data_IF_171512784950
#
_entry.id   IF_171512784950
#
_cell.length_a   1.000
_cell.length_b   1.000
_cell.length_c   1.000
_cell.angle_alpha   90.00
_cell.angle_beta   90.00
_cell.angle_gamma   90.00
#
_symmetry.space_group_name_H-M   'P 1'
#
loop_
_entity.id
_entity.type
_entity.pdbx_description
1 polymer ?
#
# COMPACT_ATOMS: atom_id res chain seq x y z
N UNK A 1 12.79 2.35 6.83
CA UNK A 1 11.66 2.05 6.77
C UNK A 1 10.98 1.25 5.03
N UNK A 2 9.72 1.01 5.34
CA UNK A 2 9.14 -0.08 4.64
C UNK A 2 8.47 0.86 3.31
N UNK A 3 8.46 0.70 1.97
CA UNK A 3 8.19 1.19 0.47
C UNK A 3 6.52 0.70 0.17
N UNK A 4 5.83 1.38 0.08
CA UNK A 4 4.86 0.98 -0.10
C UNK A 4 4.65 1.02 -1.52
N UNK A 5 4.04 -0.08 -2.30
CA UNK A 5 3.80 -0.09 -4.12
C UNK A 5 2.43 0.18 -4.30
N UNK A 6 2.20 0.99 -5.26
CA UNK A 6 0.74 1.02 -5.98
C UNK A 6 0.69 0.70 -7.61
N UNK A 7 -0.23 -0.44 -7.53
CA UNK A 7 -0.40 -0.63 -8.63
C UNK A 7 -1.76 0.00 -9.21
N UNK A 8 -1.78 1.39 -9.99
CA UNK A 8 -2.96 1.98 -9.89
C UNK A 8 -4.07 1.42 -11.04
N UNK A 9 -5.22 1.32 -10.74
CA UNK A 9 -6.09 1.04 -12.24
C UNK A 9 -7.17 1.92 -11.57
N UNK A 10 -8.20 2.02 -12.80
CA UNK A 10 -9.59 2.80 -12.68
C UNK A 10 -10.35 2.67 -11.85
N UNK A 11 -10.57 1.43 -11.54
CA UNK A 11 -12.01 1.03 -10.53
C UNK A 11 -10.94 0.72 -9.14
N UNK A 12 -9.80 -0.32 -9.28
CA UNK A 12 -9.03 -1.02 -8.31
C UNK A 12 -7.14 -0.89 -8.13
N UNK A 13 -6.94 -0.38 -7.06
CA UNK A 13 -5.71 -0.30 -7.14
C UNK A 13 -4.94 -1.78 -6.14
N UNK A 14 -3.90 -1.61 -6.65
CA UNK A 14 -3.24 -3.05 -5.70
C UNK A 14 -2.31 -2.80 -5.29
N UNK A 15 -1.52 -3.18 -3.92
CA UNK A 15 -1.09 -2.48 -2.88
C UNK A 15 -0.01 -3.95 -2.21
N UNK A 16 1.10 -3.24 -1.93
CA UNK A 16 2.11 -4.34 -1.79
C UNK A 16 3.19 -3.42 -0.71
N UNK A 17 4.01 -4.05 -0.35
CA UNK A 17 4.74 -3.18 0.98
C UNK A 17 5.95 -4.41 0.88
N UNK A 18 6.85 -3.55 1.24
CA UNK A 18 8.46 -3.89 1.45
C UNK A 18 8.52 -4.56 2.87
N UNK A 19 9.42 -5.07 3.45
CA UNK A 19 10.02 -5.35 4.59
C UNK A 19 10.86 -4.21 5.00
N UNK A 20 11.25 -3.92 6.55
CA UNK A 20 12.15 -2.80 6.60
C UNK A 20 13.57 -2.32 5.92
N UNK A 21 13.83 -3.38 5.91
CA UNK A 21 15.33 -3.76 4.74
C UNK A 21 14.83 -3.49 3.48
N UNK A 22 13.64 -3.26 2.85
CA UNK A 22 13.38 -3.17 1.64
C UNK A 22 14.31 -4.35 0.59
N UNK A 23 14.02 -5.41 0.93
CA UNK A 23 14.22 -6.27 0.33
C UNK A 23 13.33 -7.12 -0.65
N UNK A 24 12.50 -7.83 0.31
CA UNK A 24 11.25 -8.25 -0.04
C UNK A 24 10.10 -7.85 -0.31
N UNK A 25 9.04 -7.36 -1.64
CA UNK A 25 7.45 -7.18 -1.74
C UNK A 25 6.55 -8.13 -1.26
N UNK A 26 5.71 -7.80 -0.61
CA UNK A 26 4.67 -8.76 -0.04
C UNK A 26 3.38 -8.08 -0.39
N UNK A 27 2.74 -8.65 -1.09
CA UNK A 27 1.26 -8.39 -1.03
C UNK A 27 0.46 -8.06 -0.42
N UNK A 28 -0.25 -6.88 -0.19
CA UNK A 28 -0.89 -6.29 1.14
C UNK A 28 -2.65 -6.37 0.84
N UNK A 29 -3.45 -5.31 -0.49
CA UNK A 29 -4.64 -5.71 -0.08
C UNK A 29 -4.93 -5.05 -1.30
N UNK A 30 -6.08 -5.62 -1.89
CA UNK A 30 -6.33 -4.27 -3.38
C UNK A 30 -7.97 -3.91 -2.82
N UNK A 31 -7.98 -2.40 -3.25
CA UNK A 31 -8.87 -1.27 -2.75
C UNK A 31 -9.93 -0.82 -3.59
N UNK A 32 -10.90 -0.28 -3.47
CA UNK A 32 -11.36 0.02 -4.92
C UNK A 32 -10.56 1.37 -4.35
N UNK A 33 -10.54 1.99 -6.29
CA UNK A 33 -9.49 3.07 -6.41
C UNK A 33 -10.34 4.64 -5.64
N UNK A 34 -11.82 4.71 -5.13
CA UNK A 34 -12.12 5.97 -4.70
C UNK A 34 -11.73 5.38 -3.19
N UNK A 35 -11.58 4.87 -2.67
CA UNK A 35 -10.93 4.80 -1.16
C UNK A 35 -9.22 4.49 -0.81
N UNK A 36 -8.50 4.88 -2.01
CA UNK A 36 -7.16 4.47 -1.91
C UNK A 36 -6.69 5.36 -0.64
N UNK A 37 -6.81 6.97 -0.89
CA UNK A 37 -6.40 7.70 -0.24
C UNK A 37 -7.08 7.65 1.30
N UNK A 38 -7.84 7.13 1.45
CA UNK A 38 -8.22 6.31 2.97
C UNK A 38 -7.42 5.66 3.38
N UNK A 39 -7.77 5.18 2.87
CA UNK A 39 -6.80 3.49 3.16
C UNK A 39 -5.29 3.86 3.28
N UNK A 40 -4.66 4.54 2.95
CA UNK A 40 -3.34 5.32 2.80
C UNK A 40 -3.13 5.49 4.02
N UNK A 41 -3.64 6.70 4.22
CA UNK A 41 -3.76 7.52 5.36
C UNK A 41 -4.13 6.66 6.43
N UNK A 42 -4.72 5.52 6.73
CA UNK A 42 -4.85 4.57 8.08
C UNK A 42 -3.69 3.72 7.77
N UNK A 43 -3.04 3.39 6.58
CA UNK A 43 -2.06 2.73 6.66
C UNK A 43 -0.42 3.58 7.39
N UNK A 44 -0.87 4.65 7.48
CA UNK A 44 0.27 5.48 7.72
C UNK A 44 0.68 5.56 9.00
N UNK A 45 -0.80 5.93 9.50
CA UNK A 45 -0.65 5.87 10.84
C UNK A 45 -0.65 5.09 11.91
N UNK A 46 -0.67 3.91 11.11
CA UNK A 46 -0.49 2.53 11.78
C UNK A 46 0.91 1.72 11.82
N UNK A 47 1.69 2.06 10.45
CA UNK A 47 3.06 1.73 10.22
C UNK A 47 3.52 2.91 9.90
N UNK A 48 5.31 2.62 10.01
CA UNK A 48 6.17 3.26 9.55
C UNK A 48 6.08 3.52 8.72
N UNK A 49 6.44 3.88 7.53
CA UNK A 49 6.40 3.46 5.88
C UNK A 49 7.52 4.60 5.30
#
# INVERSE_FOLDING_TARGET
>A
ARIICIDYGGKRCGLAVTDPLQIIATALTTVATKDLYTYLASYFANEPV
#
